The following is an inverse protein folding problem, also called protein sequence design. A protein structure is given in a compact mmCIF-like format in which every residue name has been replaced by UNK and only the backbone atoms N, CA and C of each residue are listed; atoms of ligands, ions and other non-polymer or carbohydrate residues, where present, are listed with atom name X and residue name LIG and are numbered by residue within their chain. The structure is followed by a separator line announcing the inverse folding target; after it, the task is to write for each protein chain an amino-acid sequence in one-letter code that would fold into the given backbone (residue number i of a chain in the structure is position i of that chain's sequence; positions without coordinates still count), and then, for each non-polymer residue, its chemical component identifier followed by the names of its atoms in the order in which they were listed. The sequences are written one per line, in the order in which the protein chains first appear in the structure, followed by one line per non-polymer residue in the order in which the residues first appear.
data_IF_218900397770
#
_entry.id   IF_218900397770
#
_cell.length_a   1.000
_cell.length_b   1.000
_cell.length_c   1.000
_cell.angle_alpha   90.00
_cell.angle_beta   90.00
_cell.angle_gamma   90.00
#
_symmetry.space_group_name_H-M   'P 1'
#
loop_
_entity.id
_entity.type
_entity.pdbx_description
1 polymer ?
#
# COMPACT_ATOMS: atom_id res chain seq x y z
N UNK A 1 -21.85 -63.74 -36.06
CA UNK A 1 -21.09 -63.40 -35.00
C UNK A 1 -19.68 -62.31 -35.53
N UNK A 2 -19.65 -61.00 -35.09
CA UNK A 2 -18.72 -59.96 -34.70
C UNK A 2 -18.35 -59.68 -36.17
N UNK A 3 -18.53 -58.33 -36.35
CA UNK A 3 -17.25 -57.50 -37.45
C UNK A 3 -15.53 -57.75 -37.36
N UNK A 4 -15.02 -56.94 -37.89
CA UNK A 4 -14.26 -55.42 -37.83
C UNK A 4 -14.90 -54.64 -38.57
N UNK A 5 -14.51 -53.35 -38.25
CA UNK A 5 -14.86 -52.26 -39.07
C UNK A 5 -13.74 -51.85 -39.37
N UNK A 6 -13.12 -51.22 -40.45
CA UNK A 6 -11.94 -50.48 -41.24
C UNK A 6 -12.94 -49.20 -41.48
N UNK A 7 -12.18 -48.01 -40.11
CA UNK A 7 -12.82 -46.61 -40.93
C UNK A 7 -11.27 -45.97 -41.39
N UNK A 8 -10.85 -45.35 -42.08
CA UNK A 8 -10.35 -44.36 -43.24
C UNK A 8 -9.54 -43.03 -42.25
N UNK A 9 -8.55 -42.92 -41.77
CA UNK A 9 -8.25 -41.84 -41.50
C UNK A 9 -7.82 -41.03 -42.23
N UNK A 10 -8.40 -39.80 -42.15
CA UNK A 10 -8.09 -38.78 -43.00
C UNK A 10 -7.17 -37.81 -41.98
N UNK A 11 -6.33 -36.97 -42.68
CA UNK A 11 -5.17 -36.00 -42.15
C UNK A 11 -5.93 -34.50 -42.89
N UNK A 12 -6.51 -33.84 -41.85
CA UNK A 12 -6.33 -32.31 -42.06
C UNK A 12 -5.49 -31.88 -40.62
N UNK A 13 -4.57 -31.36 -41.43
CA UNK A 13 -3.68 -30.35 -41.16
C UNK A 13 -4.24 -28.97 -40.54
N UNK A 14 -4.78 -28.32 -39.16
CA UNK A 14 -5.21 -26.87 -39.32
C UNK A 14 -3.97 -26.21 -38.61
N UNK A 15 -3.79 -25.31 -38.45
CA UNK A 15 -2.33 -24.22 -37.44
C UNK A 15 -3.54 -23.52 -36.42
N UNK A 16 -3.09 -23.95 -35.14
CA UNK A 16 -3.80 -23.66 -33.95
C UNK A 16 -2.44 -23.07 -33.35
N UNK A 17 -2.37 -21.50 -33.35
CA UNK A 17 -1.59 -20.98 -31.96
C UNK A 17 -2.55 -20.99 -30.59
N UNK A 18 -1.64 -21.62 -29.64
CA UNK A 18 -2.51 -21.71 -28.52
C UNK A 18 -1.90 -20.79 -27.88
N UNK A 19 -3.03 -19.84 -27.49
CA UNK A 19 -2.92 -18.81 -26.45
C UNK A 19 -3.00 -19.56 -25.03
N UNK A 20 -1.94 -18.46 -24.44
CA UNK A 20 -1.87 -19.08 -23.21
C UNK A 20 -3.06 -18.60 -22.35
N UNK A 21 -4.20 -19.28 -21.43
CA UNK A 21 -5.16 -19.29 -20.87
C UNK A 21 -4.67 -18.70 -19.90
N UNK A 22 -5.07 -17.05 -18.96
CA UNK A 22 -4.98 -16.85 -18.00
C UNK A 22 -5.85 -16.89 -17.31
N UNK A 23 -6.05 -17.85 -16.01
CA UNK A 23 -6.52 -18.21 -14.94
C UNK A 23 -7.16 -17.28 -13.85
N UNK A 24 -7.82 -16.20 -14.85
CA UNK A 24 -8.81 -15.77 -13.75
C UNK A 24 -10.62 -16.62 -13.02
N UNK A 25 -9.71 -17.23 -12.22
CA UNK A 25 -10.70 -18.07 -11.06
C UNK A 25 -11.74 -17.10 -10.72
N UNK A 26 -12.42 -16.52 -11.12
CA UNK A 26 -13.61 -16.05 -9.95
C UNK A 26 -14.19 -17.00 -8.92
N UNK A 27 -13.14 -16.31 -7.83
CA UNK A 27 -13.76 -16.79 -6.77
C UNK A 27 -14.85 -15.18 -6.15
N UNK A 28 -15.94 -16.21 -6.30
CA UNK A 28 -17.69 -15.36 -5.90
C UNK A 28 -17.16 -15.13 -4.42
N UNK A 29 -16.66 -13.55 -3.98
CA UNK A 29 -16.04 -12.69 -3.31
C UNK A 29 -17.63 -12.65 -3.08
N UNK A 30 -18.08 -13.15 -1.62
CA UNK A 30 -19.62 -12.88 -1.05
C UNK A 30 -19.76 -11.61 -0.48
N UNK A 31 -19.74 -10.78 -1.07
CA UNK A 31 -19.76 -8.92 -0.99
C UNK A 31 -21.31 -9.15 -0.50
N UNK A 32 -20.93 -8.61 1.10
CA UNK A 32 -22.39 -8.68 2.06
C UNK A 32 -23.17 -7.53 0.64
N UNK A 33 -24.23 -7.63 0.97
CA UNK A 33 -25.29 -7.00 0.34
C UNK A 33 -24.92 -5.45 0.40
N UNK A 34 -24.76 -4.55 -0.18
CA UNK A 34 -24.41 -3.10 0.26
C UNK A 34 -25.91 -2.88 0.77
N UNK A 35 -26.33 -1.91 1.31
CA UNK A 35 -27.49 -1.61 2.10
C UNK A 35 -28.31 -0.64 1.15
N UNK A 36 -29.36 -0.66 0.48
CA UNK A 36 -29.66 0.30 -0.77
C UNK A 36 -29.65 1.82 -1.02
N UNK A 37 -28.72 1.88 -1.93
CA UNK A 37 -28.23 3.18 -2.06
C UNK A 37 -29.47 4.41 -1.92
N UNK A 38 -29.79 4.89 -0.83
CA UNK A 38 -30.18 6.25 -0.54
C UNK A 38 -29.34 7.45 -1.88
N UNK A 39 -29.98 7.75 -2.56
CA UNK A 39 -29.35 9.20 -3.52
C UNK A 39 -28.87 9.76 -2.45
N UNK A 40 -27.75 10.28 -2.63
CA UNK A 40 -26.71 10.96 -1.05
C UNK A 40 -26.62 12.00 -2.23
N UNK A 41 -27.23 12.97 -1.39
CA UNK A 41 -27.48 14.12 -1.88
C UNK A 41 -26.16 15.05 -1.44
N UNK A 42 -25.93 15.77 -2.15
CA UNK A 42 -24.18 16.80 -2.06
C UNK A 42 -23.79 17.66 -1.38
N UNK A 43 -23.73 16.91 0.09
CA UNK A 43 -23.15 17.52 1.30
C UNK A 43 -22.95 16.81 2.12
N UNK A 44 -21.84 16.10 2.91
CA UNK A 44 -20.43 17.03 3.49
C UNK A 44 -21.22 17.12 4.90
N UNK A 45 -20.28 16.66 5.50
CA UNK A 45 -20.73 16.71 7.54
C UNK A 45 -21.98 16.55 8.28
N UNK A 46 -22.36 15.22 8.58
CA UNK A 46 -22.85 15.51 9.86
C UNK A 46 -22.72 14.55 10.67
N UNK A 47 -22.15 14.73 11.73
CA UNK A 47 -22.22 13.99 13.02
C UNK A 47 -22.85 13.05 13.67
N UNK A 48 -23.07 11.96 13.33
CA UNK A 48 -23.67 10.87 13.67
C UNK A 48 -23.42 10.14 14.87
N UNK A 49 -23.90 10.26 15.95
CA UNK A 49 -23.26 9.59 17.28
C UNK A 49 -23.77 7.91 17.25
N UNK A 50 -22.73 7.26 17.84
CA UNK A 50 -22.82 5.64 17.98
C UNK A 50 -24.30 5.46 19.01
N UNK A 51 -25.02 5.61 18.73
CA UNK A 51 -26.59 5.05 19.38
C UNK A 51 -27.11 3.47 18.99
N UNK A 52 -27.96 2.88 19.90
CA UNK A 52 -27.97 1.59 19.65
C UNK A 52 -26.88 0.49 18.69
N UNK A 53 -25.51 1.02 18.71
CA UNK A 53 -24.65 0.37 18.26
C UNK A 53 -24.30 0.54 17.02
N UNK A 54 -25.39 1.14 16.15
CA UNK A 54 -24.81 2.64 14.87
C UNK A 54 -24.61 3.73 14.75
N UNK A 55 -24.32 4.09 14.05
CA UNK A 55 -23.96 5.61 13.29
C UNK A 55 -24.38 5.72 11.84
N UNK A 56 -25.38 5.73 12.06
CA UNK A 56 -26.22 5.79 10.67
C UNK A 56 -26.70 4.30 10.18
N UNK A 57 -26.33 4.21 8.60
CA UNK A 57 -26.31 3.01 8.29
C UNK A 57 -25.07 2.01 8.77
N UNK A 58 -23.82 2.27 9.45
CA UNK A 58 -22.54 1.74 9.95
C UNK A 58 -22.70 1.28 11.33
N UNK A 59 -22.64 0.34 11.43
CA UNK A 59 -22.18 -0.26 13.07
C UNK A 59 -21.06 0.32 13.68
N UNK A 60 -21.57 0.67 14.89
CA UNK A 60 -20.48 1.25 15.85
C UNK A 60 -20.48 0.59 16.98
N UNK A 61 -19.63 0.66 17.83
CA UNK A 61 -19.27 0.21 18.85
C UNK A 61 -17.82 1.20 19.95
N UNK A 62 -18.63 2.25 20.25
CA UNK A 62 -17.85 3.22 21.21
C UNK A 62 -17.08 4.44 20.75
N UNK A 63 -17.76 4.33 19.37
CA UNK A 63 -17.23 5.69 18.16
C UNK A 63 -18.36 6.12 17.61
N UNK A 64 -18.43 7.46 17.11
CA UNK A 64 -19.25 8.06 16.38
C UNK A 64 -18.41 8.26 15.27
N UNK A 65 -19.43 8.54 13.95
CA UNK A 65 -19.06 9.06 13.02
C UNK A 65 -18.76 10.33 12.28
N UNK A 66 -18.02 11.17 12.52
CA UNK A 66 -17.94 12.62 12.43
C UNK A 66 -18.16 12.94 11.23
N UNK A 67 -17.77 12.26 10.22
CA UNK A 67 -18.02 12.86 8.75
C UNK A 67 -18.13 11.55 7.47
N UNK A 68 -18.07 12.21 6.52
CA UNK A 68 -18.05 11.32 5.58
C UNK A 68 -17.92 12.37 4.08
N UNK A 69 -16.96 11.82 3.02
CA UNK A 69 -16.49 12.26 1.58
C UNK A 69 -16.96 11.05 1.05
N UNK A 70 -17.60 10.94 -0.09
CA UNK A 70 -17.75 9.53 -1.10
C UNK A 70 -16.78 9.66 -1.93
N UNK A 71 -16.44 8.55 -2.61
CA UNK A 71 -15.58 8.78 -4.05
C UNK A 71 -15.96 9.24 -5.19
N UNK A 72 -17.23 9.37 -5.26
CA UNK A 72 -17.90 10.46 -6.10
C UNK A 72 -17.71 12.04 -5.83
N UNK A 73 -18.20 12.32 -4.87
CA UNK A 73 -17.17 13.68 -4.32
C UNK A 73 -16.29 14.10 -4.18
N UNK A 74 -14.85 12.85 -4.53
CA UNK A 74 -13.78 13.18 -4.68
C UNK A 74 -13.41 12.59 -6.21
N UNK A 75 -14.34 12.59 -7.18
CA UNK A 75 -14.44 12.01 -8.41
C UNK A 75 -13.20 10.44 -8.88
N UNK A 76 -13.72 9.81 -8.24
CA UNK A 76 -12.78 8.12 -8.17
C UNK A 76 -13.99 7.24 -7.83
N UNK A 77 -13.70 6.54 -7.83
CA UNK A 77 -13.77 5.22 -8.02
C UNK A 77 -13.74 3.79 -7.41
N UNK A 78 -12.38 4.40 -6.94
CA UNK A 78 -12.03 3.16 -5.57
C UNK A 78 -10.78 4.08 -4.64
N UNK A 79 -10.91 3.63 -3.81
CA UNK A 79 -9.53 3.99 -2.78
C UNK A 79 -9.07 3.03 -1.79
N UNK A 80 -7.52 3.23 -1.66
CA UNK A 80 -7.17 2.06 -1.14
C UNK A 80 -5.65 2.11 -0.15
N UNK A 81 -5.33 3.12 0.11
CA UNK A 81 -4.76 3.42 1.04
C UNK A 81 -5.07 5.02 1.95
N UNK A 82 -4.87 5.29 3.03
CA UNK A 82 -5.03 6.38 3.86
C UNK A 82 -3.84 6.97 4.39
N UNK A 83 -2.98 8.31 4.53
CA UNK A 83 -2.08 8.49 5.21
C UNK A 83 -2.55 9.76 6.27
N UNK A 84 -1.73 10.59 6.87
CA UNK A 84 -1.85 11.70 7.81
C UNK A 84 -0.90 12.90 7.81
N UNK A 85 -1.17 14.15 7.89
CA UNK A 85 -0.03 15.25 8.06
C UNK A 85 -0.57 15.86 8.90
N UNK A 86 0.42 16.71 9.66
CA UNK A 86 -0.35 17.84 9.91
C UNK A 86 1.14 18.90 10.16
N UNK A 87 0.36 20.22 10.07
CA UNK A 87 1.35 20.97 9.97
C UNK A 87 1.40 22.02 11.11
N UNK A 88 2.70 21.17 11.94
CA UNK A 88 3.00 21.76 13.11
C UNK A 88 2.94 23.13 13.80
N UNK A 89 2.97 24.05 12.42
CA UNK A 89 2.90 25.82 12.54
C UNK A 89 1.85 26.05 13.23
N UNK A 90 0.37 25.82 12.06
CA UNK A 90 -0.56 26.50 12.23
C UNK A 90 -1.64 24.85 13.37
N UNK A 91 -1.25 24.07 13.40
CA UNK A 91 -2.08 22.58 13.98
C UNK A 91 -3.29 22.02 12.95
N UNK A 92 -3.20 22.73 11.53
CA UNK A 92 -3.83 22.17 10.86
C UNK A 92 -3.54 20.68 10.18
N UNK A 93 -4.52 20.29 10.38
CA UNK A 93 -4.07 18.06 10.47
C UNK A 93 -4.99 17.94 8.74
N UNK A 94 -4.71 16.88 8.02
CA UNK A 94 -4.94 16.57 6.94
C UNK A 94 -4.97 14.94 6.54
N UNK A 95 -6.02 14.56 5.58
CA UNK A 95 -5.85 12.91 5.24
C UNK A 95 -5.41 13.16 3.63
N UNK A 96 -4.63 12.39 3.90
CA UNK A 96 -4.18 12.06 2.11
C UNK A 96 -4.68 10.73 1.86
N UNK A 97 -5.38 10.76 0.82
CA UNK A 97 -6.29 9.47 0.67
C UNK A 97 -6.02 9.04 -0.96
N UNK A 98 -5.24 7.62 -0.86
CA UNK A 98 -4.87 7.10 -2.03
C UNK A 98 -6.04 6.67 -2.93
N UNK A 99 -6.20 6.65 -4.40
CA UNK A 99 -7.62 7.08 -4.88
C UNK A 99 -7.07 5.86 -6.10
N UNK A 100 -8.15 5.70 -7.03
CA UNK A 100 -7.66 4.77 -8.08
C UNK A 100 -6.92 5.53 -9.32
N UNK A 101 -7.15 7.00 -9.02
CA UNK A 101 -6.91 7.96 -10.22
C UNK A 101 -5.77 9.33 -9.42
N UNK A 102 -5.21 8.93 -8.56
CA UNK A 102 -4.09 9.84 -7.61
C UNK A 102 -4.55 9.99 -6.26
N UNK A 103 -4.18 10.85 -5.71
CA UNK A 103 -4.28 11.05 -4.25
C UNK A 103 -5.08 12.37 -3.73
N UNK A 104 -6.27 12.25 -3.08
CA UNK A 104 -7.25 13.35 -2.66
C UNK A 104 -6.37 13.51 -1.42
N UNK A 105 -6.80 15.33 -1.14
CA UNK A 105 -6.36 15.90 0.00
C UNK A 105 -7.39 16.50 0.88
N UNK A 106 -7.37 16.06 2.20
CA UNK A 106 -9.02 16.55 2.76
C UNK A 106 -8.66 17.39 4.63
N UNK A 107 -8.66 18.53 4.47
CA UNK A 107 -8.50 18.92 5.94
C UNK A 107 -9.55 18.30 7.02
N UNK A 108 -8.64 17.93 7.97
CA UNK A 108 -9.79 17.36 8.96
C UNK A 108 -9.34 18.25 10.02
N UNK A 109 -8.70 19.08 10.38
CA UNK A 109 -8.71 20.10 11.36
C UNK A 109 -9.94 20.56 12.35
N UNK A 110 -11.49 20.91 11.71
CA UNK A 110 -12.52 20.62 12.36
C UNK A 110 -13.12 19.32 11.51
N UNK A 111 -13.07 18.32 12.87
CA UNK A 111 -13.60 17.01 12.58
C UNK A 111 -15.26 16.77 12.10
N UNK A 112 -15.92 18.02 12.19
CA UNK A 112 -17.08 17.83 11.85
C UNK A 112 -17.48 18.54 10.38
N UNK A 113 -16.67 19.17 10.09
CA UNK A 113 -16.32 20.15 8.67
C UNK A 113 -15.12 19.79 7.50
N UNK A 114 -15.55 18.57 7.30
CA UNK A 114 -14.44 17.80 6.45
C UNK A 114 -14.06 19.09 5.29
N UNK A 115 -13.01 19.60 4.66
CA UNK A 115 -13.10 20.23 3.48
C UNK A 115 -11.99 19.58 2.54
N UNK A 116 -12.77 19.10 1.65
CA UNK A 116 -12.34 18.24 0.39
C UNK A 116 -11.32 19.25 -0.35
N UNK A 117 -9.98 19.32 -0.06
CA UNK A 117 -9.06 20.36 -0.70
C UNK A 117 -8.70 20.33 -2.53
N UNK A 118 -8.42 18.94 -2.69
CA UNK A 118 -7.98 18.74 -4.10
C UNK A 118 -7.53 17.50 -4.61
N UNK A 119 -6.90 17.50 -5.40
CA UNK A 119 -6.77 16.17 -5.97
C UNK A 119 -4.97 16.34 -6.59
N UNK A 120 -4.14 15.69 -5.96
CA UNK A 120 -2.88 15.27 -7.45
C UNK A 120 -3.04 14.08 -8.17
N UNK A 121 -3.52 14.51 -9.33
CA UNK A 121 -3.67 13.25 -10.33
C UNK A 121 -2.38 12.29 -10.73
N UNK A 122 -2.63 10.89 -10.76
CA UNK A 122 -1.79 9.73 -11.10
C UNK A 122 -0.51 10.29 -12.54
N UNK A 123 0.08 9.66 -11.93
CA UNK A 123 1.41 10.46 -12.59
C UNK A 123 1.39 9.64 -14.36
N UNK A 124 0.95 8.06 -14.58
CA UNK A 124 0.82 7.73 -15.41
C UNK A 124 -1.02 7.11 -15.78
N UNK A 125 -1.11 6.23 -15.82
CA UNK A 125 -2.76 5.61 -15.68
C UNK A 125 -3.40 5.58 -14.18
N UNK A 126 -4.69 5.09 -14.00
CA UNK A 126 -5.19 4.70 -13.12
C UNK A 126 -4.48 3.39 -12.55
N UNK A 127 -4.71 3.06 -11.37
CA UNK A 127 -4.37 1.91 -10.45
C UNK A 127 -5.31 1.55 -9.43
N UNK A 128 -5.71 0.80 -8.68
CA UNK A 128 -6.42 0.48 -7.66
C UNK A 128 -5.76 0.58 -6.54
N UNK A 129 -4.35 0.07 -6.55
CA UNK A 129 -3.20 0.29 -5.85
C UNK A 129 -2.18 1.64 -6.12
N UNK A 130 -2.06 2.07 -4.87
CA UNK A 130 -1.59 3.35 -4.38
C UNK A 130 -1.24 3.58 -3.04
N UNK A 131 0.35 3.82 -2.79
CA UNK A 131 0.44 4.00 -1.45
C UNK A 131 1.17 5.64 -0.96
N UNK A 132 1.17 5.92 0.02
CA UNK A 132 1.32 7.25 0.76
C UNK A 132 1.74 7.56 1.75
N UNK A 133 3.30 7.77 1.32
CA UNK A 133 4.08 8.60 3.44
C UNK A 133 4.34 9.67 3.13
N UNK A 134 4.99 9.88 4.10
CA UNK A 134 4.95 11.35 4.72
C UNK A 134 6.52 11.30 5.29
N UNK A 135 7.20 12.37 4.74
CA UNK A 135 8.65 12.90 5.60
C UNK A 135 8.91 14.40 5.46
N UNK A 136 8.95 14.48 6.43
CA UNK A 136 8.81 16.31 6.86
C UNK A 136 7.59 16.63 5.94
N UNK A 137 7.35 17.64 5.38
CA UNK A 137 6.46 18.11 5.02
C UNK A 137 5.79 17.74 3.95
N UNK A 138 6.58 16.86 2.98
CA UNK A 138 6.29 16.06 1.77
C UNK A 138 5.63 14.93 2.12
N UNK A 139 4.49 14.47 1.09
CA UNK A 139 3.99 13.24 0.58
C UNK A 139 5.30 13.09 -0.50
N UNK A 140 5.02 11.70 -0.52
CA UNK A 140 5.63 10.38 -1.47
C UNK A 140 5.13 9.72 -1.51
N UNK A 141 4.54 9.55 -2.85
CA UNK A 141 3.38 8.49 -3.58
C UNK A 141 3.77 7.39 -4.83
N UNK A 142 3.70 6.48 -3.98
CA UNK A 142 4.23 5.53 -4.85
C UNK A 142 3.10 4.62 -6.14
N UNK A 143 2.47 3.63 -6.59
CA UNK A 143 1.35 3.13 -7.45
C UNK A 143 1.87 1.69 -8.10
N UNK A 144 0.99 0.87 -8.22
CA UNK A 144 1.00 0.02 -9.20
C UNK A 144 0.55 0.32 -10.47
N UNK A 145 1.20 1.19 -11.00
CA UNK A 145 0.88 1.61 -12.37
C UNK A 145 2.05 1.54 -13.21
N UNK A 146 1.86 1.33 -14.29
CA UNK A 146 3.23 1.09 -15.07
C UNK A 146 3.91 2.00 -15.58
N UNK A 147 5.76 2.94 -15.08
CA UNK A 147 6.19 3.73 -15.20
C UNK A 147 5.80 4.90 -14.19
N UNK A 148 4.90 4.36 -13.25
CA UNK A 148 4.66 5.48 -12.62
C UNK A 148 5.67 6.42 -11.01
N UNK A 149 6.69 5.10 -10.99
CA UNK A 149 7.65 5.89 -9.96
C UNK A 149 7.11 6.45 -8.98
N UNK A 150 7.49 7.43 -8.17
CA UNK A 150 7.32 8.07 -7.08
C UNK A 150 6.96 9.55 -7.12
N UNK A 151 6.07 9.98 -7.07
CA UNK A 151 5.95 11.85 -7.09
C UNK A 151 6.00 11.96 -5.68
N UNK A 152 6.63 13.04 -5.71
CA UNK A 152 6.76 14.10 -4.91
C UNK A 152 6.10 15.05 -4.45
N UNK A 153 5.17 15.68 -3.50
CA UNK A 153 4.76 17.06 -3.39
C UNK A 153 4.50 17.75 -1.92
N UNK A 154 4.73 18.89 -1.84
CA UNK A 154 5.14 19.77 -0.84
C UNK A 154 3.44 19.62 -0.42
N UNK A 155 3.43 19.50 0.98
CA UNK A 155 1.96 19.76 1.55
C UNK A 155 1.67 21.21 2.17
N UNK A 156 2.94 21.91 2.46
CA UNK A 156 2.54 23.04 2.73
C UNK A 156 1.46 24.30 1.82
N UNK A 157 1.32 23.67 0.06
CA UNK A 157 0.57 23.97 -1.04
C UNK A 157 -1.06 23.92 -0.06
N UNK A 158 -1.03 22.76 0.90
CA UNK A 158 -2.81 22.72 0.83
C UNK A 158 -3.14 24.02 1.89
N UNK A 159 -2.17 24.49 2.14
CA UNK A 159 -2.51 26.16 3.26
C UNK A 159 -2.55 27.04 2.88
N UNK A 160 -2.78 27.12 1.78
CA UNK A 160 -2.84 28.31 0.83
C UNK A 160 -4.28 28.04 -0.38
N UNK A 161 -4.67 26.61 -0.03
CA UNK A 161 -5.75 26.41 -0.87
C UNK A 161 -7.19 27.92 -0.78
N UNK A 162 -7.52 28.52 -2.11
CA UNK A 162 -8.44 29.68 -1.55
C UNK A 162 -9.58 28.72 -2.52
N UNK A 163 -10.07 28.28 -3.53
CA UNK A 163 -10.96 28.11 -4.00
C UNK A 163 -10.88 26.50 -4.31
N UNK A 164 -11.54 25.59 -2.95
CA UNK A 164 -11.31 24.39 -3.55
C UNK A 164 -12.51 23.36 -4.05
N UNK A 165 -12.67 22.34 -4.52
CA UNK A 165 -11.65 21.28 -5.04
C UNK A 165 -10.51 21.84 -6.11
N UNK A 166 -8.94 21.67 -5.50
CA UNK A 166 -7.84 22.53 -6.81
C UNK A 166 -7.30 20.73 -7.68
N UNK A 167 -6.99 21.15 -8.22
CA UNK A 167 -6.22 20.06 -8.98
C UNK A 167 -4.36 20.48 -8.98
N UNK A 168 -3.76 19.54 -8.13
CA UNK A 168 -2.15 19.81 -7.96
C UNK A 168 -1.90 18.88 -9.12
N UNK A 169 -0.60 19.48 -9.19
CA UNK A 169 0.80 18.86 -9.77
C UNK A 169 1.83 18.25 -8.67
N UNK A 170 2.55 17.31 -8.93
CA UNK A 170 3.78 16.93 -8.06
C UNK A 170 4.90 17.78 -8.26
N UNK A 171 5.77 18.25 -7.49
CA UNK A 171 6.86 19.29 -7.40
C UNK A 171 7.85 18.07 -8.34
N UNK A 172 7.98 17.34 -7.78
CA UNK A 172 9.11 16.26 -8.87
C UNK A 172 8.46 14.89 -8.81
N UNK A 173 9.43 13.89 -9.38
CA UNK A 173 8.89 12.44 -9.50
C UNK A 173 10.34 11.78 -9.84
N UNK A 174 10.37 10.76 -8.66
CA UNK A 174 11.37 9.92 -9.05
C UNK A 174 11.19 8.80 -9.92
N UNK A 175 11.98 8.41 -10.78
CA UNK A 175 11.79 7.66 -11.66
C UNK A 175 12.98 6.16 -11.83
N UNK A 176 12.80 5.96 -10.73
CA UNK A 176 14.35 5.04 -10.36
C UNK A 176 13.92 3.65 -10.54
N UNK A 177 12.38 3.24 -10.57
CA UNK A 177 11.95 2.15 -10.64
C UNK A 177 10.61 2.17 -11.38
N UNK A 178 10.12 1.64 -12.26
CA UNK A 178 8.66 1.62 -12.66
C UNK A 178 7.32 1.72 -11.86
N UNK A 179 6.96 0.75 -11.18
CA UNK A 179 5.93 0.66 -10.39
C UNK A 179 6.10 0.51 -9.12
N UNK A 180 5.30 0.40 -7.70
CA UNK A 180 5.81 -0.11 -6.65
C UNK A 180 4.45 -0.69 -5.91
N UNK A 181 4.29 -1.59 -5.30
CA UNK A 181 2.99 -1.82 -4.41
C UNK A 181 2.83 -0.65 -3.08
N UNK A 182 4.09 -0.77 -2.50
CA UNK A 182 4.12 0.01 -1.32
C UNK A 182 5.56 1.05 -0.95
N UNK A 183 5.08 2.59 -0.12
CA UNK A 183 6.54 3.04 -0.27
C UNK A 183 6.51 2.76 1.32
N UNK A 184 7.59 2.47 1.75
CA UNK A 184 8.43 2.40 3.29
C UNK A 184 8.69 3.84 3.47
N UNK A 185 8.60 4.59 4.75
CA UNK A 185 9.51 5.74 4.76
C UNK A 185 10.65 5.41 6.06
N UNK A 186 11.47 5.25 6.13
CA UNK A 186 12.57 5.81 7.44
C UNK A 186 12.89 6.99 8.04
N UNK A 187 12.03 8.38 8.81
CA UNK A 187 12.03 9.24 8.98
C UNK A 187 13.34 9.50 9.90
N UNK A 188 13.83 8.42 10.48
CA UNK A 188 15.29 8.81 11.30
C UNK A 188 16.19 9.28 10.33
N UNK A 189 16.46 7.95 8.80
CA UNK A 189 17.58 7.94 7.94
C UNK A 189 17.60 9.27 7.00
N UNK A 190 15.74 9.13 6.62
CA UNK A 190 15.28 10.17 5.52
C UNK A 190 15.69 9.12 4.44
N UNK A 191 15.56 8.05 4.17
CA UNK A 191 15.26 7.11 2.58
C UNK A 191 13.38 6.87 2.95
N UNK A 192 13.39 6.93 1.69
CA UNK A 192 12.07 5.53 1.26
C UNK A 192 12.50 4.45 0.30
N UNK A 193 12.10 3.42 0.70
CA UNK A 193 12.09 2.25 0.41
C UNK A 193 10.76 2.07 -0.69
N UNK A 194 10.61 1.85 -1.34
CA UNK A 194 9.52 1.32 -2.78
C UNK A 194 10.08 0.01 -2.98
N UNK A 195 8.59 -0.76 -2.10
CA UNK A 195 8.66 -2.42 -2.29
C UNK A 195 7.28 -2.76 -3.29
N UNK A 196 7.17 -4.34 -3.79
CA UNK A 196 6.52 -4.70 -5.13
C UNK A 196 6.82 -3.90 -5.72
N UNK A 197 7.76 -3.39 -6.40
CA UNK A 197 8.35 -3.28 -8.02
C UNK A 197 7.95 -4.34 -8.59
N UNK A 198 8.56 -3.83 -9.86
CA UNK A 198 8.63 -4.85 -11.13
C UNK A 198 9.82 -6.06 -10.66
N UNK A 199 8.74 -7.21 -10.81
CA UNK A 199 9.64 -8.72 -10.58
C UNK A 199 10.74 -8.80 -11.68
N UNK A 200 10.56 -8.08 -12.57
CA UNK A 200 12.23 -8.51 -13.24
C UNK A 200 12.70 -6.88 -13.76
N UNK A 201 13.14 -6.41 -12.93
CA UNK A 201 13.68 -5.05 -12.58
C UNK A 201 15.11 -5.40 -11.73
N UNK A 202 16.14 -4.48 -11.44
CA UNK A 202 17.22 -4.91 -10.61
C UNK A 202 17.54 -5.35 -9.52
N UNK A 203 16.02 -5.59 -8.68
CA UNK A 203 15.74 -5.93 -7.23
C UNK A 203 14.56 -7.35 -7.32
N UNK A 204 14.20 -7.53 -8.49
CA UNK A 204 13.38 -8.70 -8.89
C UNK A 204 11.82 -8.66 -8.02
N UNK A 205 11.64 -7.23 -7.75
CA UNK A 205 10.34 -6.96 -7.18
C UNK A 205 10.93 -6.90 -5.63
N UNK A 206 11.74 -6.93 -5.11
CA UNK A 206 12.20 -6.62 -3.73
C UNK A 206 12.34 -5.20 -3.62
N UNK A 207 13.32 -4.43 -2.62
CA UNK A 207 13.12 -3.32 -2.49
C UNK A 207 14.10 -1.86 -3.04
N UNK A 208 13.67 -1.02 -3.84
CA UNK A 208 14.42 0.03 -4.15
C UNK A 208 14.90 1.12 -3.23
N UNK A 209 15.94 1.43 -2.95
CA UNK A 209 16.58 2.23 -1.69
C UNK A 209 16.39 4.10 -2.22
N UNK A 210 15.82 4.69 -1.85
CA UNK A 210 15.97 6.63 -2.12
C UNK A 210 16.00 7.39 -1.07
N UNK A 211 17.28 8.07 -1.22
CA UNK A 211 17.72 8.92 -0.51
C UNK A 211 16.39 9.88 -0.63
N UNK A 212 15.83 10.96 0.26
CA UNK A 212 15.30 11.55 0.25
C UNK A 212 15.84 12.85 1.39
N UNK A 213 16.31 12.55 1.54
CA UNK A 213 16.84 14.03 2.51
C UNK A 213 16.45 15.47 1.77
N UNK A 214 17.01 15.48 0.67
CA UNK A 214 16.32 16.42 0.07
C UNK A 214 14.96 16.13 -0.76
N UNK A 215 14.07 16.49 -0.33
CA UNK A 215 12.56 15.64 -0.88
C UNK A 215 12.47 16.26 -2.25
N UNK A 216 13.18 17.75 -2.80
CA UNK A 216 13.03 18.01 -4.29
C UNK A 216 13.77 17.41 -5.25
N UNK A 217 15.01 16.87 -4.62
CA UNK A 217 15.97 15.99 -5.59
C UNK A 217 16.23 14.51 -4.69
N UNK A 218 15.05 13.51 -4.80
CA UNK A 218 15.00 11.91 -4.84
C UNK A 218 16.58 11.59 -5.20
N UNK A 219 17.24 10.88 -4.87
CA UNK A 219 18.42 10.05 -5.30
C UNK A 219 18.27 8.43 -5.24
N UNK A 220 19.09 7.68 -6.29
CA UNK A 220 18.83 6.62 -6.07
C UNK A 220 19.97 5.86 -4.95
N UNK A 221 19.63 4.68 -4.08
CA UNK A 221 20.73 4.95 -3.29
C UNK A 221 21.25 2.81 -3.15
N UNK A 222 20.68 2.22 -4.22
CA UNK A 222 20.73 1.24 -4.35
C UNK A 222 19.26 0.47 -3.87
N UNK A 223 19.39 -0.84 -3.46
CA UNK A 223 18.21 -2.06 -3.28
C UNK A 223 19.02 -3.28 -2.68
N UNK A 224 17.82 -4.04 -2.09
CA UNK A 224 17.51 -5.34 -1.60
C UNK A 224 16.86 -6.44 -2.86
N UNK A 225 17.61 -7.65 -3.17
CA UNK A 225 16.12 -8.32 -4.05
C UNK A 225 16.60 -9.95 -3.86
N UNK A 226 17.36 -10.25 -2.74
CA UNK A 226 17.45 -11.25 -2.15
C UNK A 226 15.71 -12.02 -1.73
N UNK A 227 15.51 -12.89 -1.75
CA UNK A 227 14.62 -13.65 -0.96
C UNK A 227 13.04 -13.12 -2.03
N UNK A 228 13.40 -12.31 -3.14
CA UNK A 228 12.38 -11.92 -4.03
C UNK A 228 11.54 -10.73 -4.07
N UNK A 229 10.27 -10.93 -4.59
CA UNK A 229 9.34 -9.77 -4.17
C UNK A 229 8.83 -9.54 -2.96
N UNK A 230 9.14 -8.15 -2.32
CA UNK A 230 9.08 -7.84 -1.13
C UNK A 230 7.32 -7.06 -1.08
N UNK A 231 6.06 -7.28 -0.78
CA UNK A 231 4.84 -7.19 -0.71
C UNK A 231 4.97 -5.54 0.14
N UNK A 232 5.17 -5.58 1.29
CA UNK A 232 5.44 -4.61 3.13
C UNK A 232 6.38 -4.61 2.99
N UNK A 233 6.58 -4.03 3.83
CA UNK A 233 8.08 -3.76 4.85
C UNK A 233 7.90 -2.70 5.80
N UNK A 234 8.71 -2.98 6.98
CA UNK A 234 9.31 -2.05 7.71
C UNK A 234 10.65 -1.76 7.66
N UNK A 235 10.65 -0.83 8.01
CA UNK A 235 12.33 -0.31 8.10
C UNK A 235 12.85 0.83 9.29
N UNK A 236 13.80 -0.11 9.93
CA UNK A 236 13.70 1.43 11.19
C UNK A 236 14.92 1.44 12.10
N UNK A 237 15.71 2.06 12.35
CA UNK A 237 16.93 2.36 13.15
C UNK A 237 16.45 1.22 14.60
N UNK A 238 17.67 0.32 14.69
CA UNK A 238 17.33 -0.84 15.11
C UNK A 238 17.98 -0.40 17.04
N UNK A 239 17.28 0.06 17.41
CA UNK A 239 16.94 0.42 19.17
C UNK A 239 16.72 -0.92 19.89
N UNK A 240 16.23 -2.35 19.82
CA UNK A 240 15.60 -2.90 20.50
C UNK A 240 16.75 -3.98 21.47
N UNK A 241 16.49 -5.18 21.87
CA UNK A 241 17.51 -5.75 22.42
C UNK A 241 18.80 -6.80 22.51
N UNK A 242 18.20 -6.81 20.82
CA UNK A 242 19.14 -7.85 20.52
C UNK A 242 20.57 -6.58 20.05
N UNK A 243 21.71 -6.63 20.99
CA UNK A 243 23.00 -6.11 20.74
C UNK A 243 23.60 -5.85 19.52
N UNK A 244 23.57 -7.14 19.22
CA UNK A 244 24.09 -7.79 17.85
C UNK A 244 24.03 -6.51 16.57
N UNK A 245 22.39 -5.67 16.55
CA UNK A 245 22.08 -5.03 15.53
C UNK A 245 21.88 -3.57 15.96
N UNK A 246 22.47 -3.52 17.32
CA UNK A 246 21.92 -1.78 17.96
C UNK A 246 22.52 -0.75 16.80
N UNK A 247 21.40 0.23 16.58
CA UNK A 247 22.15 1.46 15.32
C UNK A 247 22.23 0.96 14.06
N UNK A 248 21.56 -0.13 13.69
CA UNK A 248 21.68 -0.81 12.52
C UNK A 248 20.39 -0.18 11.84
N UNK A 249 20.63 -0.07 10.96
CA UNK A 249 18.83 0.09 10.05
C UNK A 249 18.39 -1.30 9.71
N UNK A 250 17.94 -2.07 10.52
CA UNK A 250 16.90 -3.14 9.91
C UNK A 250 15.85 -2.92 8.99
N UNK A 251 15.65 -3.56 7.56
CA UNK A 251 14.60 -4.16 6.71
C UNK A 251 13.94 -5.42 7.44
N UNK A 252 12.69 -5.27 7.34
CA UNK A 252 12.06 -6.66 7.47
C UNK A 252 11.16 -6.22 6.76
N UNK A 253 11.06 -6.99 5.35
CA UNK A 253 10.21 -7.45 4.12
C UNK A 253 8.89 -8.57 4.32
N UNK A 254 7.87 -8.58 4.13
CA UNK A 254 7.05 -9.37 3.89
C UNK A 254 6.98 -10.03 2.52
N UNK A 255 7.21 -11.48 2.38
CA UNK A 255 7.88 -11.37 0.66
C UNK A 255 6.79 -12.64 0.28
N UNK A 256 5.37 -12.08 0.64
CA UNK A 256 4.27 -13.58 0.40
C UNK A 256 4.70 -14.22 0.83
N UNK A 257 5.51 -15.07 0.88
CA UNK A 257 6.30 -16.53 1.42
C UNK A 257 6.47 -16.66 2.24
N UNK A 258 7.43 -15.73 3.07
CA UNK A 258 8.78 -15.51 4.20
C UNK A 258 8.18 -14.40 4.49
N UNK A 259 8.95 -13.96 6.00
CA UNK A 259 9.62 -13.05 6.57
C UNK A 259 10.88 -12.92 6.60
N UNK A 260 11.70 -11.58 5.80
CA UNK A 260 12.73 -11.50 5.64
C UNK A 260 13.36 -10.47 6.25
N UNK A 261 14.49 -10.77 6.98
CA UNK A 261 15.39 -9.82 8.06
C UNK A 261 16.54 -9.41 7.25
N UNK A 262 16.79 -7.98 7.22
CA UNK A 262 18.16 -7.93 6.78
C UNK A 262 18.42 -6.54 7.03
N UNK A 263 20.29 -6.43 7.42
CA UNK A 263 21.00 -5.27 8.30
C UNK A 263 20.49 -4.20 6.54
N UNK A 264 20.40 -3.15 6.31
CA UNK A 264 20.37 -2.16 5.43
C UNK A 264 21.53 -1.33 5.79
N UNK A 265 22.31 -1.07 6.83
CA UNK A 265 22.77 0.18 6.97
C UNK A 265 23.59 0.66 5.97
N UNK A 266 24.92 -0.08 5.82
CA UNK A 266 25.76 0.39 4.00
C UNK A 266 24.50 -0.35 3.44
N UNK A 267 23.72 0.70 1.90
CA UNK A 267 22.95 0.90 1.47
C UNK A 267 23.72 0.56 -0.13
N UNK A 268 25.14 0.37 0.28
CA UNK A 268 25.62 -0.79 -0.95
C UNK A 268 26.27 -1.89 -0.82
N UNK A 269 25.83 -2.33 0.06
CA UNK A 269 26.32 -3.88 0.68
C UNK A 269 25.25 -3.93 1.84
N UNK A 270 23.69 -4.30 1.20
CA UNK A 270 22.79 -5.42 2.49
C UNK A 270 23.29 -6.54 2.79
N UNK A 271 22.88 -6.75 4.31
CA UNK A 271 23.35 -8.05 4.52
C UNK A 271 22.13 -8.93 4.84
N UNK A 272 21.77 -9.99 4.58
CA UNK A 272 20.82 -10.69 4.85
C UNK A 272 20.85 -11.45 6.21
N UNK A 273 20.32 -11.53 7.19
CA UNK A 273 20.10 -11.92 8.56
C UNK A 273 19.71 -13.11 8.73
N UNK A 274 18.11 -13.03 8.56
CA UNK A 274 17.75 -14.47 8.69
C UNK A 274 16.02 -14.23 7.43
N UNK A 275 15.52 -15.64 6.87
CA UNK A 275 14.20 -15.37 6.28
C UNK A 275 13.44 -16.68 7.02
N UNK A 276 12.39 -16.37 7.54
CA UNK A 276 11.22 -17.24 8.51
C UNK A 276 10.09 -17.79 7.40
N UNK A 277 9.91 -18.89 7.38
CA UNK A 277 8.56 -19.91 7.30
C UNK A 277 7.87 -19.74 8.09
N UNK A 278 6.06 -19.75 8.28
CA UNK A 278 5.54 -20.37 9.33
C UNK A 278 4.33 -21.34 8.58
N UNK A 279 3.86 -21.83 9.47
CA UNK A 279 2.54 -22.82 8.85
C UNK A 279 1.55 -21.71 8.65
N UNK A 280 0.64 -22.89 7.60
CA UNK A 280 -0.24 -22.13 6.72
C UNK A 280 -0.66 -20.42 6.52
N UNK A 281 0.36 -20.79 5.39
CA UNK A 281 0.86 -19.31 4.81
C UNK A 281 -0.48 -19.16 3.67
N UNK A 282 -0.77 -18.31 3.70
CA UNK A 282 -1.66 -17.62 2.46
C UNK A 282 -0.73 -16.90 1.63
N UNK A 283 -0.44 -15.44 2.32
CA UNK A 283 0.37 -14.38 2.36
C UNK A 283 0.81 -13.63 2.65
N UNK A 284 2.07 -13.53 3.27
CA UNK A 284 2.53 -12.79 4.03
C UNK A 284 2.77 -11.21 3.63
N UNK A 285 2.12 -10.35 4.46
CA UNK A 285 1.25 -9.64 3.94
C UNK A 285 2.23 -7.98 4.01
N UNK A 286 2.11 -8.08 5.81
CA UNK A 286 2.54 -6.86 6.34
C UNK A 286 3.08 -6.89 7.89
N UNK A 287 3.46 -5.76 8.49
CA UNK A 287 3.72 -6.20 9.85
C UNK A 287 4.75 -5.22 10.39
N UNK A 288 4.45 -4.75 11.77
CA UNK A 288 5.20 -3.87 12.32
C UNK A 288 6.44 -5.02 13.60
N UNK A 289 7.35 -3.79 14.12
CA UNK A 289 7.59 -4.23 15.26
C UNK A 289 6.59 -3.78 16.66
N UNK A 290 7.08 -4.27 17.57
CA UNK A 290 6.33 -3.69 18.75
C UNK A 290 7.62 -2.59 19.56
N UNK A 291 6.94 -1.52 19.94
CA UNK A 291 7.77 -0.36 20.79
C UNK A 291 9.02 -0.69 21.23
N UNK A 292 9.43 -1.39 21.79
CA UNK A 292 10.37 -1.94 22.56
C UNK A 292 11.39 -2.99 21.17
N UNK A 293 11.29 -2.60 19.98
CA UNK A 293 12.00 -3.66 18.56
C UNK A 293 11.83 -5.11 19.00
N UNK A 294 11.36 -5.88 20.16
CA UNK A 294 11.44 -7.22 20.51
C UNK A 294 10.72 -8.14 19.53
N UNK A 295 9.45 -8.10 19.40
CA UNK A 295 8.96 -8.44 18.34
C UNK A 295 7.98 -8.26 17.78
N UNK A 296 8.37 -8.78 16.37
CA UNK A 296 7.45 -8.60 15.08
C UNK A 296 6.31 -9.36 14.77
N UNK A 297 5.13 -8.18 14.83
CA UNK A 297 3.75 -8.37 14.90
C UNK A 297 3.18 -8.58 12.97
N UNK A 298 3.13 -9.96 12.85
CA UNK A 298 2.97 -10.18 10.85
C UNK A 298 1.60 -10.69 10.91
N UNK A 299 1.04 -9.56 10.13
CA UNK A 299 -0.73 -10.21 9.35
C UNK A 299 -0.16 -11.13 8.16
N UNK A 300 -1.15 -12.39 7.51
CA UNK A 300 -1.08 -12.77 6.62
C UNK A 300 -2.14 -12.81 5.92
N UNK A 301 -2.66 -12.64 4.71
CA UNK A 301 -3.59 -12.12 3.76
C UNK A 301 -4.20 -13.48 3.51
N UNK A 302 -5.52 -13.63 3.30
CA UNK A 302 -6.03 -14.90 2.89
C UNK A 302 -5.57 -15.85 3.72
N UNK A 303 -5.14 -15.98 5.18
CA UNK A 303 -4.98 -17.38 5.53
C UNK A 303 -6.22 -17.71 6.06
N UNK A 304 -7.41 -17.02 6.89
CA UNK A 304 -8.78 -17.19 7.33
C UNK A 304 -9.04 -17.44 6.15
N UNK A 305 -9.38 -17.35 5.08
CA UNK A 305 -9.91 -17.87 3.80
C UNK A 305 -9.41 -19.18 3.23
N UNK A 306 -7.85 -19.26 3.43
CA UNK A 306 -7.25 -20.42 2.68
C UNK A 306 -7.36 -21.62 3.57
N UNK A 307 -7.78 -21.48 4.88
CA UNK A 307 -7.27 -22.01 6.11
C UNK A 307 -8.84 -22.72 6.93
N UNK A 308 -9.57 -21.40 7.07
CA UNK A 308 -10.78 -21.61 7.67
C UNK A 308 -10.72 -21.24 9.39
N UNK A 309 -9.80 -20.97 9.65
CA UNK A 309 -9.96 -20.01 10.50
C UNK A 309 -10.54 -18.56 10.39
N UNK A 310 -10.39 -18.05 11.87
CA UNK A 310 -10.07 -16.21 12.25
C UNK A 310 -8.75 -15.76 11.98
N UNK A 311 -9.13 -14.76 11.57
CA UNK A 311 -8.19 -13.35 11.31
C UNK A 311 -6.99 -14.01 12.44
N UNK A 312 -5.89 -14.40 12.22
CA UNK A 312 -4.73 -14.45 13.09
C UNK A 312 -3.44 -13.44 13.09
N UNK A 313 -3.10 -12.94 13.86
CA UNK A 313 -1.81 -12.50 13.88
C UNK A 313 -0.38 -13.31 14.90
N UNK A 314 0.49 -13.23 13.50
CA UNK A 314 1.77 -13.80 14.01
C UNK A 314 2.49 -12.55 14.92
N UNK A 315 3.45 -14.05 16.32
CA UNK A 315 4.30 -13.06 16.72
C UNK A 315 5.53 -13.67 16.85
N UNK A 316 6.67 -13.11 16.51
CA UNK A 316 7.77 -13.12 16.35
C UNK A 316 8.72 -12.89 17.11
N UNK A 317 9.94 -13.57 18.28
CA UNK A 317 10.44 -12.93 18.95
C UNK A 317 12.29 -12.64 17.62
N UNK A 318 12.68 -11.35 17.98
CA UNK A 318 13.27 -10.97 17.32
C UNK A 318 14.77 -10.90 18.29
N UNK A 319 15.05 -12.10 18.92
CA UNK A 319 15.84 -11.65 19.98
C UNK A 319 17.13 -12.77 19.70
#
# INVERSE_FOLDING_TARGET
MKNPLIFLFLFLLILGCSNYDDPNTDLDVIVPNNPPEEEAGNSEGNFVPCENGFAGAYPCDGYDLLGRLSLNAMNASSGNDIWGWTDMTSGREFALVGLNNGTAFIEITDTENLIYLGKLPTATTSSAWRDIKVYGDYAFVGAEAAGHGMQVFDLQNLLSVSNPPATFSADTRFTGFGNSHNIVINEDTGFAYAVGTDRGDAYNGGVHFVDIQDPMNPTAAGGFGDNGYTHDAQVVLYNGPDTDYSGSEIFIGANENEMVVADITDKMNPSAISSIQYGNLGYTHQGWFTEDQRYFILGDELDEINFGFNSRTLVFDLL
#
